data_IF_645013520605
#
_entry.id   IF_645013520605
#
_cell.length_a   1.000
_cell.length_b   1.000
_cell.length_c   1.000
_cell.angle_alpha   90.00
_cell.angle_beta   90.00
_cell.angle_gamma   90.00
#
_symmetry.space_group_name_H-M   'P 1'
#
loop_
_entity.id
_entity.type
_entity.pdbx_description
1 polymer ?
#
# COMPACT_ATOMS: atom_id res chain seq x y z
N UNK A 1 -4.62 -10.31 -6.62
CA UNK A 1 -5.36 -10.43 -5.48
C UNK A 1 -7.18 -9.65 -5.80
N UNK A 2 -8.27 -9.98 -5.27
CA UNK A 2 -9.26 -9.74 -5.10
C UNK A 2 -9.46 -8.50 -4.68
N UNK A 3 -9.50 -7.75 -3.73
CA UNK A 3 -9.69 -6.58 -2.74
C UNK A 3 -8.91 -5.50 -3.79
N UNK A 4 -8.05 -5.27 -4.11
CA UNK A 4 -7.05 -4.58 -5.27
C UNK A 4 -8.26 -4.41 -6.67
N UNK A 5 -8.70 -5.25 -7.17
CA UNK A 5 -9.36 -5.24 -8.51
C UNK A 5 -10.45 -4.56 -8.30
N UNK A 6 -10.89 -4.29 -6.59
CA UNK A 6 -12.07 -3.25 -6.54
C UNK A 6 -11.45 -1.49 -6.59
N UNK A 7 -10.54 -1.32 -6.59
CA UNK A 7 -9.35 -0.12 -6.87
C UNK A 7 -9.31 0.58 -7.71
N UNK A 8 -10.15 1.86 -7.83
CA UNK A 8 -9.62 2.57 -9.07
C UNK A 8 -8.64 2.75 -9.81
N UNK A 9 -7.79 3.03 -10.78
CA UNK A 9 -6.68 3.50 -11.19
C UNK A 9 -7.19 5.27 -11.59
N UNK A 10 -6.06 5.99 -11.23
CA UNK A 10 -5.81 7.17 -11.82
C UNK A 10 -5.11 7.90 -10.54
N UNK A 11 -5.21 9.48 -10.17
CA UNK A 11 -4.50 10.43 -9.26
C UNK A 11 -5.22 9.86 -7.43
N UNK A 12 -4.21 9.25 -6.86
CA UNK A 12 -4.04 9.56 -5.63
C UNK A 12 -3.57 10.36 -4.56
N UNK A 13 -4.29 10.66 -3.27
CA UNK A 13 -3.92 11.60 -2.70
C UNK A 13 -3.46 10.49 -1.34
N UNK A 14 -2.26 10.39 -1.06
CA UNK A 14 -2.18 9.68 0.22
C UNK A 14 -1.53 10.16 1.73
N UNK A 15 -2.41 9.85 2.18
CA UNK A 15 -2.35 10.95 3.65
C UNK A 15 -1.88 9.67 5.00
N UNK A 16 -0.70 10.00 5.35
CA UNK A 16 -0.16 9.38 6.63
C UNK A 16 -1.11 9.84 7.76
N UNK A 17 -1.18 8.82 8.77
CA UNK A 17 -2.13 9.46 10.05
C UNK A 17 -0.82 10.27 10.88
N UNK A 18 -1.21 11.75 10.94
CA UNK A 18 -0.21 12.59 12.32
C UNK A 18 0.74 12.68 10.98
N UNK A 19 0.90 12.43 9.54
CA UNK A 19 2.05 12.35 8.84
C UNK A 19 2.18 13.25 7.76
N UNK A 20 3.11 12.95 6.69
CA UNK A 20 3.20 13.59 5.57
C UNK A 20 2.20 12.81 4.59
N UNK A 21 1.78 14.00 3.51
CA UNK A 21 1.05 13.50 2.52
C UNK A 21 1.49 13.77 0.97
N UNK A 22 0.99 12.95 0.07
CA UNK A 22 1.76 12.82 -1.05
C UNK A 22 0.24 12.43 -1.98
N UNK A 23 0.88 12.72 -3.08
CA UNK A 23 0.42 12.24 -5.05
C UNK A 23 0.96 10.90 -4.87
N UNK A 24 0.04 10.52 -5.86
CA UNK A 24 0.79 9.19 -6.67
C UNK A 24 -0.25 8.71 -7.55
N UNK A 25 -0.08 8.24 -8.87
CA UNK A 25 -0.44 8.17 -9.87
C UNK A 25 -0.64 6.26 -10.28
N UNK A 26 -1.84 6.26 -9.68
CA UNK A 26 -2.11 4.20 -9.16
C UNK A 26 -2.32 3.90 -10.81
N UNK A 27 -1.37 3.43 -11.76
CA UNK A 27 -2.05 2.41 -12.85
C UNK A 27 -2.34 1.21 -12.55
N UNK A 28 -1.37 0.68 -11.39
CA UNK A 28 -1.42 -0.72 -10.92
C UNK A 28 -1.28 -0.66 -9.21
N UNK A 29 -2.73 -0.95 -8.43
CA UNK A 29 -3.00 -0.67 -7.34
C UNK A 29 -2.08 -1.90 -6.48
N UNK A 30 -1.15 -2.83 -7.30
CA UNK A 30 -0.30 -3.40 -6.67
C UNK A 30 1.08 -2.89 -5.79
N UNK A 31 0.85 -1.58 -6.29
CA UNK A 31 1.78 -0.03 -5.68
C UNK A 31 1.81 -0.26 -4.43
N UNK A 32 0.27 -0.18 -4.00
CA UNK A 32 -0.14 0.45 -2.26
C UNK A 32 0.21 -0.74 -1.75
N UNK A 33 0.81 -1.92 -1.88
CA UNK A 33 1.15 -3.50 -1.12
C UNK A 33 2.44 -2.55 -0.13
N UNK A 34 3.10 -1.77 -1.35
CA UNK A 34 4.80 -1.68 -0.82
C UNK A 34 5.22 -0.22 -1.20
N UNK A 35 4.28 0.50 0.05
CA UNK A 35 4.90 1.63 -0.07
C UNK A 35 6.06 2.67 0.57
N UNK A 36 6.50 1.82 1.53
CA UNK A 36 7.83 1.97 2.33
C UNK A 36 9.41 1.16 1.56
N UNK A 37 9.59 0.50 0.33
CA UNK A 37 10.26 -0.29 -0.27
C UNK A 37 9.92 0.34 -1.58
N UNK A 38 9.72 1.96 -1.79
CA UNK A 38 9.53 1.81 -3.39
C UNK A 38 10.63 1.12 -4.14
N UNK A 39 10.36 0.07 -5.53
CA UNK A 39 11.37 -0.34 -6.34
C UNK A 39 12.27 -1.33 -5.66
N UNK A 40 12.42 -1.27 -4.51
CA UNK A 40 13.44 -2.52 -4.02
C UNK A 40 12.34 -4.02 -4.68
N UNK A 41 13.46 -5.10 -5.35
CA UNK A 41 12.70 -6.07 -5.39
C UNK A 41 12.71 -6.99 -4.31
N UNK A 42 11.96 -7.12 -3.89
CA UNK A 42 11.17 -8.06 -2.15
C UNK A 42 10.21 -8.99 -2.88
N UNK A 43 10.07 -10.18 -2.25
CA UNK A 43 9.43 -11.48 -2.41
C UNK A 43 8.24 -11.13 -1.62
N UNK A 44 6.87 -11.41 -1.90
CA UNK A 44 5.98 -11.05 -1.39
C UNK A 44 5.06 -12.43 -1.23
N UNK A 45 4.29 -12.70 0.01
CA UNK A 45 3.65 -13.99 0.48
C UNK A 45 2.09 -13.17 0.66
N UNK A 46 1.23 -13.70 0.20
CA UNK A 46 -0.68 -13.28 0.50
C UNK A 46 -0.87 -13.88 2.16
N UNK A 47 -1.31 -13.35 2.82
CA UNK A 47 -1.50 -13.53 3.75
C UNK A 47 -3.12 -13.45 3.86
N UNK A 48 -3.66 -12.62 3.46
CA UNK A 48 -5.31 -12.99 3.19
C UNK A 48 -5.38 -11.96 1.81
N UNK A 49 -6.93 -12.35 0.98
CA UNK A 49 -6.85 -11.98 0.40
C UNK A 49 -8.69 -12.18 -0.21
N UNK A 50 -9.28 -11.35 0.61
CA UNK A 50 -10.74 -11.28 0.93
C UNK A 50 -11.06 -10.44 -0.71
N UNK A 51 -12.80 -10.33 -0.48
CA UNK A 51 -12.80 -9.22 -1.60
C UNK A 51 -13.11 -7.53 -1.18
N UNK A 52 -12.39 -7.38 0.29
CA UNK A 52 -12.54 -5.60 0.52
C UNK A 52 -10.74 -5.63 1.14
N UNK A 53 -10.15 -6.70 1.37
CA UNK A 53 -8.71 -6.69 2.02
C UNK A 53 -7.75 -7.45 1.35
N UNK A 54 -6.84 -7.41 1.72
CA UNK A 54 -5.74 -7.58 1.04
C UNK A 54 -4.72 -7.48 1.82
N UNK A 55 -3.46 -8.62 2.67
CA UNK A 55 -2.43 -8.67 3.47
C UNK A 55 -1.60 -9.28 2.54
N UNK A 56 -0.26 -8.55 2.77
CA UNK A 56 0.99 -9.45 2.18
C UNK A 56 2.03 -9.46 3.15
N UNK A 57 2.58 -10.12 3.44
CA UNK A 57 3.91 -10.12 3.58
C UNK A 57 5.35 -10.20 2.90
N UNK A 58 6.09 -8.85 3.19
CA UNK A 58 6.75 -9.07 1.67
C UNK A 58 8.62 -8.96 2.29
N UNK A 59 8.87 -9.53 1.78
CA UNK A 59 10.93 -9.24 2.52
C UNK A 59 11.28 -9.09 0.97
N UNK A 60 12.06 -7.99 1.40
CA UNK A 60 13.44 -7.06 0.74
C UNK A 60 14.71 -7.64 0.90
N UNK A 61 15.91 -8.42 0.20
CA UNK A 61 16.67 -8.91 0.43
C UNK A 61 17.65 -7.82 0.76
N UNK A 62 18.50 -7.51 2.09
CA UNK A 62 19.23 -6.46 2.44
C UNK A 62 18.88 -5.63 2.93
N UNK A 63 17.71 -5.20 2.52
CA UNK A 63 16.57 -3.82 3.01
C UNK A 63 15.57 -4.09 4.01
N UNK A 64 15.47 -5.17 4.33
CA UNK A 64 14.34 -5.92 5.48
C UNK A 64 12.76 -6.19 5.07
N UNK A 65 11.76 -6.38 5.69
CA UNK A 65 10.28 -6.88 5.45
C UNK A 65 9.54 -6.16 5.78
N UNK A 66 8.54 -5.70 5.04
CA UNK A 66 7.19 -5.42 6.10
C UNK A 66 5.60 -6.29 5.61
N UNK A 67 4.82 -5.90 6.91
CA UNK A 67 3.55 -6.95 6.36
C UNK A 67 2.70 -5.09 5.63
N UNK A 68 2.01 -5.67 4.94
CA UNK A 68 0.46 -4.21 4.96
C UNK A 68 -0.51 -4.84 4.24
N UNK A 69 -1.58 -4.37 5.09
CA UNK A 69 -2.87 -4.67 4.82
C UNK A 69 -3.64 -3.38 3.98
N UNK A 70 -4.48 -3.67 3.04
CA UNK A 70 -5.03 -2.90 1.87
C UNK A 70 -6.47 -3.12 2.32
N UNK A 71 -7.14 -2.37 3.38
CA UNK A 71 -8.81 -2.17 2.96
C UNK A 71 -9.28 -1.21 1.97
N UNK A 72 -10.21 -1.76 1.56
CA UNK A 72 -10.53 -1.24 0.13
C UNK A 72 -12.17 -0.85 0.45
N UNK A 73 -12.76 0.52 1.18
CA UNK A 73 -13.94 1.10 1.14
C UNK A 73 -14.87 1.37 0.25
N UNK A 74 -13.90 1.78 -0.52
CA UNK A 74 -14.76 1.92 -2.18
C UNK A 74 -13.40 1.96 -2.95
N UNK A 75 -14.04 1.75 -4.33
CA UNK A 75 -13.11 2.22 -5.40
C UNK A 75 -12.20 3.02 -5.21
N UNK A 76 -12.82 4.06 -4.31
CA UNK A 76 -11.87 5.71 -4.54
C UNK A 76 -11.59 6.13 -3.08
N UNK A 77 -11.49 5.10 -1.86
CA UNK A 77 -11.20 4.98 -1.21
C UNK A 77 -10.43 3.48 -0.31
N UNK A 78 -9.27 3.70 0.37
CA UNK A 78 -8.45 3.09 1.09
C UNK A 78 -7.99 3.45 2.04
N UNK A 79 -7.81 2.02 2.89
CA UNK A 79 -7.27 2.06 4.03
C UNK A 79 -5.76 1.45 4.14
N UNK A 80 -4.68 1.70 4.79
CA UNK A 80 -3.54 1.00 4.23
C UNK A 80 -2.74 0.93 5.47
N UNK A 81 -2.54 -0.18 6.36
CA UNK A 81 -1.93 -0.08 7.55
C UNK A 81 -0.58 -0.77 7.31
N UNK A 82 0.78 -0.62 7.46
CA UNK A 82 1.90 -0.93 7.30
C UNK A 82 3.03 -0.79 8.25
N UNK A 83 3.83 -2.09 8.73
CA UNK A 83 4.25 -1.95 9.66
C UNK A 83 5.67 -3.10 9.08
N UNK A 84 6.83 -2.51 10.02
CA UNK A 84 8.07 -3.84 9.61
C UNK A 84 9.47 -3.12 9.76
N UNK A 85 10.78 -3.77 9.25
CA UNK A 85 11.45 -3.19 9.45
C UNK A 85 12.25 -3.06 8.01
N UNK A 86 13.04 -1.03 8.09
CA UNK A 86 13.27 -0.63 7.14
C UNK A 86 15.09 -0.55 7.40
N UNK A 87 16.13 -0.80 6.29
CA UNK A 87 17.15 -0.87 6.85
C UNK A 87 17.78 -1.12 7.94
N UNK A 88 17.37 -1.59 9.00
CA UNK A 88 17.21 -2.39 10.32
C UNK A 88 16.70 -1.21 11.01
N UNK A 89 15.96 -0.03 11.00
CA UNK A 89 15.34 0.38 11.91
C UNK A 89 13.59 0.04 11.53
N UNK A 90 12.28 -0.14 13.10
CA UNK A 90 11.31 -0.19 12.62
C UNK A 90 10.39 0.75 11.64
N UNK A 91 9.44 -0.03 11.52
CA UNK A 91 8.24 1.46 11.03
C UNK A 91 6.90 0.51 11.25
N UNK A 92 6.03 1.78 11.27
CA UNK A 92 4.54 1.32 11.68
C UNK A 92 3.66 2.72 11.84
N UNK A 93 3.08 2.71 10.73
CA UNK A 93 2.12 3.73 10.20
C UNK A 93 1.12 3.45 9.15
N UNK A 94 -0.23 4.37 9.36
CA UNK A 94 -1.75 4.35 8.80
C UNK A 94 -1.70 5.32 7.66
N UNK A 95 -2.25 4.90 6.69
CA UNK A 95 -2.26 5.94 5.70
C UNK A 95 -3.92 5.56 5.02
N UNK A 96 -4.55 6.77 4.92
CA UNK A 96 -5.77 6.95 4.11
C UNK A 96 -5.31 7.37 2.82
N UNK A 97 -6.16 6.65 1.40
CA UNK A 97 -5.84 7.17 0.66
C UNK A 97 -7.27 7.24 -0.16
N UNK A 98 -7.36 8.71 -0.78
CA UNK A 98 -8.20 8.84 -1.55
C UNK A 98 -8.08 9.08 -3.40
N UNK A 99 -8.39 8.61 -3.87
CA UNK A 99 -8.85 9.11 -5.69
C UNK A 99 -9.22 10.45 -5.90
N UNK A 100 -8.44 11.36 -6.59
CA UNK A 100 -8.32 12.12 -6.60
C UNK A 100 -8.51 12.95 -8.05
N UNK A 101 -8.70 11.88 -9.10
CA UNK A 101 -8.91 12.40 -10.45
C UNK A 101 -8.09 11.13 -11.77
N UNK A 102 -8.26 11.15 -12.98
CA UNK A 102 -7.49 10.78 -13.44
C UNK A 102 -5.86 10.96 -13.26
N UNK A 103 -4.45 10.35 -13.45
CA UNK A 103 -3.27 11.08 -13.44
C UNK A 103 -3.25 12.24 -14.17
N UNK A 104 -2.70 13.13 -14.06
CA UNK A 104 -2.17 14.22 -15.04
C UNK A 104 -2.45 15.70 -14.23
#
# INVERSE_FOLDING_TARGET
MQALNGIETGQWQLKETGGASRKLCVGNPAVLLQLRHPGAQCTQVVIENTKDVATVHYTCPGHGYGRTSVTVETGRLVRIDTQGVVDGAPFSFEIEGRKTGPCG
#
